data_IF_282665068340
#
_entry.id   IF_282665068340
#
_cell.length_a   1.000
_cell.length_b   1.000
_cell.length_c   1.000
_cell.angle_alpha   90.00
_cell.angle_beta   90.00
_cell.angle_gamma   90.00
#
_symmetry.space_group_name_H-M   'P 1'
#
loop_
_entity.id
_entity.type
_entity.pdbx_description
1 polymer ?
#
# COMPACT_ATOMS: atom_id res chain seq x y z
N UNK A 1 36.48 -56.37 42.40
CA UNK A 1 36.05 -56.13 41.53
C UNK A 1 35.62 -54.29 42.20
N UNK A 2 36.33 -53.66 41.17
CA UNK A 2 35.75 -53.03 40.36
C UNK A 2 34.08 -52.16 40.72
N UNK A 3 34.04 -50.97 40.47
CA UNK A 3 34.46 -49.61 39.42
C UNK A 3 34.55 -48.60 40.37
N UNK A 4 35.47 -47.48 39.70
CA UNK A 4 35.38 -46.28 39.38
C UNK A 4 35.07 -45.30 40.40
N UNK A 5 35.55 -44.07 41.06
CA UNK A 5 36.54 -43.13 40.24
C UNK A 5 35.17 -42.07 39.96
N UNK A 6 34.96 -41.05 39.92
CA UNK A 6 35.13 -39.72 39.23
C UNK A 6 33.77 -38.76 39.36
N UNK A 7 33.76 -38.47 40.98
CA UNK A 7 32.44 -36.83 40.80
C UNK A 7 33.20 -36.18 42.33
N UNK A 8 34.40 -35.47 42.04
CA UNK A 8 34.97 -34.45 43.17
C UNK A 8 36.70 -33.86 42.55
N UNK A 9 35.95 -32.97 41.57
CA UNK A 9 37.27 -32.22 40.61
C UNK A 9 36.65 -31.04 39.47
N UNK A 10 35.33 -31.01 39.48
CA UNK A 10 34.61 -29.85 38.62
C UNK A 10 34.43 -28.12 39.22
N UNK A 11 34.53 -28.19 40.47
CA UNK A 11 33.91 -27.47 41.34
C UNK A 11 35.30 -26.32 41.76
N UNK A 12 36.58 -26.46 41.20
CA UNK A 12 37.63 -25.67 40.98
C UNK A 12 38.41 -24.98 39.85
N UNK A 13 37.43 -25.35 38.86
CA UNK A 13 38.22 -24.99 37.24
C UNK A 13 36.76 -23.72 36.52
N UNK A 14 36.45 -23.24 37.72
CA UNK A 14 35.21 -22.26 37.17
C UNK A 14 35.62 -20.76 37.67
N UNK A 15 37.03 -20.81 38.48
CA UNK A 15 36.90 -19.44 39.53
C UNK A 15 38.29 -18.68 38.26
N UNK A 16 38.22 -18.75 36.92
CA UNK A 16 39.60 -18.37 36.17
C UNK A 16 38.72 -18.20 35.38
N UNK A 17 37.49 -18.49 34.58
CA UNK A 17 37.12 -18.36 33.18
C UNK A 17 37.31 -16.71 33.43
N UNK A 18 38.18 -15.64 32.21
CA UNK A 18 38.33 -14.69 32.16
C UNK A 18 36.49 -14.25 31.72
N UNK A 19 36.05 -13.22 32.91
CA UNK A 19 34.84 -11.97 32.29
C UNK A 19 33.97 -11.96 30.59
N UNK A 20 33.20 -12.57 30.40
CA UNK A 20 32.84 -12.13 29.19
C UNK A 20 33.03 -10.72 28.82
N UNK A 21 33.79 -10.40 28.12
CA UNK A 21 33.91 -8.94 27.34
C UNK A 21 32.95 -8.60 27.54
N UNK A 22 32.39 -7.33 27.36
CA UNK A 22 30.46 -6.92 27.58
C UNK A 22 30.80 -6.82 25.81
N UNK A 23 29.94 -6.91 25.22
CA UNK A 23 29.74 -6.65 23.95
C UNK A 23 29.74 -5.82 23.29
N UNK A 24 30.48 -5.29 22.26
CA UNK A 24 31.31 -3.96 22.21
C UNK A 24 29.72 -3.13 22.13
N UNK A 25 29.93 -1.92 22.58
CA UNK A 25 29.07 -0.87 22.57
C UNK A 25 28.10 -1.03 21.27
N UNK A 26 26.90 -1.23 21.13
CA UNK A 26 26.16 -1.38 19.63
C UNK A 26 26.13 0.19 19.30
N UNK A 27 26.58 0.36 18.22
CA UNK A 27 26.93 2.23 18.01
C UNK A 27 25.59 2.58 17.78
N UNK A 28 26.10 3.73 17.91
CA UNK A 28 24.91 4.78 18.58
C UNK A 28 24.22 5.02 17.36
N UNK A 29 22.55 4.15 17.37
CA UNK A 29 22.13 4.12 16.06
C UNK A 29 21.67 6.13 15.42
N UNK A 30 22.01 7.01 16.00
CA UNK A 30 22.21 8.53 15.86
C UNK A 30 23.61 8.18 14.90
N UNK A 31 24.87 7.80 14.44
CA UNK A 31 25.99 7.61 13.91
C UNK A 31 25.30 7.15 12.64
N UNK A 32 24.67 5.83 12.32
CA UNK A 32 24.18 4.83 11.05
C UNK A 32 23.06 6.63 10.15
N UNK A 33 22.51 7.20 10.70
CA UNK A 33 21.71 8.01 10.10
C UNK A 33 22.47 9.52 10.12
N UNK A 34 24.01 9.86 10.38
CA UNK A 34 24.66 11.06 9.79
C UNK A 34 24.93 10.37 8.46
N UNK A 35 25.00 8.99 8.23
CA UNK A 35 25.55 8.14 7.06
C UNK A 35 24.57 7.91 6.18
N UNK A 36 23.66 7.76 6.37
CA UNK A 36 22.28 7.37 5.41
C UNK A 36 21.45 8.74 5.12
N UNK A 37 21.20 9.63 5.55
CA UNK A 37 20.87 11.02 5.00
C UNK A 37 21.27 11.47 3.68
N UNK A 38 22.63 11.84 4.04
CA UNK A 38 23.70 11.93 2.59
C UNK A 38 23.20 11.60 1.48
N UNK A 39 23.29 10.13 1.76
CA UNK A 39 23.07 9.29 0.58
C UNK A 39 21.18 9.08 0.11
N UNK A 40 20.74 9.87 0.62
CA UNK A 40 19.04 9.84 0.05
C UNK A 40 19.20 10.62 -1.29
N UNK A 41 20.50 11.66 -1.16
CA UNK A 41 20.53 12.79 -2.34
C UNK A 41 21.10 12.19 -3.58
N UNK A 42 21.68 10.59 -3.68
CA UNK A 42 21.97 10.21 -4.60
C UNK A 42 21.54 8.85 -5.23
N UNK A 43 20.81 8.94 -6.11
CA UNK A 43 20.10 8.01 -7.07
C UNK A 43 20.74 6.68 -6.89
N UNK A 44 22.37 6.05 -6.97
CA UNK A 44 22.48 5.37 -7.22
C UNK A 44 22.59 4.63 -5.44
N UNK A 45 22.61 5.16 -4.72
CA UNK A 45 22.74 4.51 -2.96
C UNK A 45 21.43 4.19 -2.89
N UNK A 46 20.70 4.58 -3.43
CA UNK A 46 18.76 4.66 -3.21
C UNK A 46 18.51 2.86 -3.16
N UNK A 47 18.75 2.37 -4.23
CA UNK A 47 18.88 1.04 -4.27
C UNK A 47 19.31 0.23 -3.18
N UNK A 48 20.35 0.48 -2.99
CA UNK A 48 21.54 -0.03 -2.00
C UNK A 48 20.48 -0.33 -0.56
N UNK A 49 20.01 1.15 -0.34
CA UNK A 49 19.39 1.45 0.98
C UNK A 49 18.17 0.77 1.01
N UNK A 50 17.13 0.48 -0.20
CA UNK A 50 16.31 0.22 0.32
C UNK A 50 16.52 -1.46 0.63
N UNK A 51 17.47 -2.05 0.26
CA UNK A 51 18.23 -3.46 0.81
C UNK A 51 18.15 -3.10 2.08
N UNK A 52 18.95 -2.07 2.76
CA UNK A 52 19.27 -1.66 3.75
C UNK A 52 18.24 -1.36 4.60
N UNK A 53 16.95 -0.94 4.65
CA UNK A 53 16.29 -0.80 5.19
C UNK A 53 15.23 -2.00 5.93
N UNK A 54 15.26 -3.32 5.10
CA UNK A 54 15.01 -4.23 5.67
C UNK A 54 15.44 -5.50 7.02
N UNK A 55 16.69 -4.17 7.29
CA UNK A 55 17.67 -5.06 8.37
C UNK A 55 17.88 -3.80 9.52
N UNK A 56 17.31 -2.40 9.19
CA UNK A 56 17.42 -1.48 10.06
C UNK A 56 16.72 -1.52 11.64
N UNK A 57 16.71 -1.56 12.66
CA UNK A 57 15.95 -1.23 14.40
C UNK A 57 15.04 -0.20 14.27
N UNK A 58 14.25 -0.56 14.54
CA UNK A 58 13.08 0.39 14.70
C UNK A 58 13.62 1.93 14.81
N UNK A 59 14.08 2.26 15.33
CA UNK A 59 14.37 4.29 16.44
C UNK A 59 15.31 4.62 14.80
N UNK A 60 15.67 3.77 14.21
CA UNK A 60 16.41 4.32 12.76
C UNK A 60 15.76 4.45 11.52
N UNK A 61 14.56 3.50 11.70
CA UNK A 61 13.74 3.66 10.78
C UNK A 61 12.40 4.93 10.98
N UNK A 62 12.59 5.59 11.63
CA UNK A 62 11.32 6.98 11.79
C UNK A 62 12.47 8.11 11.49
N UNK A 63 13.48 8.31 11.63
CA UNK A 63 13.68 9.24 11.23
C UNK A 63 14.39 9.03 9.79
N UNK A 64 14.52 8.14 8.67
CA UNK A 64 15.00 7.66 7.90
C UNK A 64 13.47 8.03 7.29
N UNK A 65 12.67 7.82 7.80
CA UNK A 65 10.94 7.96 7.03
C UNK A 65 10.65 9.28 6.62
N UNK A 66 11.12 10.21 8.48
CA UNK A 66 11.34 11.88 8.01
C UNK A 66 11.91 11.87 6.66
N UNK A 67 12.86 11.63 6.80
CA UNK A 67 13.67 12.35 5.41
C UNK A 67 13.37 12.17 4.55
N UNK A 68 12.90 10.73 3.99
CA UNK A 68 12.35 10.18 3.17
C UNK A 68 11.08 11.16 2.36
N UNK A 69 10.10 11.27 3.60
CA UNK A 69 8.89 12.38 3.22
C UNK A 69 9.10 13.64 2.97
N UNK A 70 10.51 14.09 3.76
CA UNK A 70 11.06 15.77 3.58
C UNK A 70 11.42 15.59 1.60
N UNK A 71 12.03 14.33 1.50
CA UNK A 71 12.46 14.66 0.23
C UNK A 71 11.35 14.29 -0.98
N UNK A 72 10.79 13.35 -0.97
CA UNK A 72 9.63 12.82 -1.56
C UNK A 72 8.86 14.21 -2.42
N UNK A 73 8.29 14.99 -0.98
CA UNK A 73 7.90 16.07 -1.16
C UNK A 73 8.92 17.61 -2.26
N UNK A 74 9.48 17.41 -2.08
CA UNK A 74 10.93 18.48 -2.54
C UNK A 74 11.49 17.76 -4.49
N UNK A 75 11.50 16.49 -4.14
CA UNK A 75 11.64 16.03 -5.67
C UNK A 75 10.75 15.74 -6.67
N UNK A 76 11.63 15.84 -8.14
CA UNK A 76 11.01 16.00 -9.34
C UNK A 76 11.41 14.85 -10.11
N UNK A 77 12.59 14.31 -10.14
CA UNK A 77 13.13 13.40 -10.45
C UNK A 77 12.33 12.33 -10.31
N UNK A 78 11.94 11.33 -11.58
CA UNK A 78 10.78 10.48 -11.73
C UNK A 78 11.16 8.88 -11.18
N UNK A 79 13.03 9.17 -11.39
CA UNK A 79 13.52 7.68 -10.71
C UNK A 79 13.69 7.57 -9.27
N UNK A 80 13.71 9.20 -8.74
CA UNK A 80 14.44 8.65 -7.14
C UNK A 80 12.89 8.63 -6.43
N UNK A 81 11.70 9.26 -6.88
CA UNK A 81 10.45 9.67 -6.37
C UNK A 81 10.05 7.72 -6.15
N UNK A 82 10.29 6.98 -7.63
CA UNK A 82 10.41 5.90 -7.13
C UNK A 82 10.89 4.86 -6.19
N UNK A 83 12.22 5.18 -6.16
CA UNK A 83 12.88 4.52 -5.02
C UNK A 83 12.29 4.87 -3.45
N UNK A 84 12.08 6.03 -3.50
CA UNK A 84 11.27 6.94 -2.31
C UNK A 84 10.13 6.00 -1.90
N UNK A 85 9.30 5.97 -2.77
CA UNK A 85 8.10 4.99 -2.87
C UNK A 85 8.18 3.51 -1.98
N UNK A 86 9.12 2.87 -2.56
CA UNK A 86 9.07 1.77 -2.39
C UNK A 86 10.36 1.53 -1.04
N UNK A 87 10.66 2.59 -0.61
CA UNK A 87 11.17 2.94 0.65
C UNK A 87 10.48 3.01 1.84
N UNK A 88 9.45 4.01 1.56
CA UNK A 88 8.32 4.23 2.33
C UNK A 88 7.49 2.65 1.91
N UNK A 89 7.60 2.45 1.23
CA UNK A 89 6.11 0.60 1.02
C UNK A 89 7.13 -0.23 2.16
N UNK A 90 8.19 -0.43 1.97
CA UNK A 90 9.20 -1.13 3.38
C UNK A 90 8.88 -0.80 4.51
N UNK A 91 8.98 0.90 4.99
CA UNK A 91 8.90 1.14 6.06
C UNK A 91 7.75 0.98 6.83
N UNK A 92 6.60 1.15 5.63
CA UNK A 92 4.93 0.92 6.43
C UNK A 92 4.61 -0.30 7.12
N UNK A 93 5.47 -1.45 6.66
CA UNK A 93 5.09 -3.03 7.00
C UNK A 93 5.27 -2.79 8.55
N UNK A 94 6.62 -2.41 9.25
CA UNK A 94 7.11 -2.54 10.40
C UNK A 94 6.22 -1.88 11.62
N UNK A 95 5.58 -0.71 11.63
CA UNK A 95 5.46 0.29 12.08
C UNK A 95 3.96 0.73 12.66
N UNK A 96 3.49 1.15 13.72
CA UNK A 96 2.07 1.32 13.86
C UNK A 96 2.04 2.79 14.17
N UNK A 97 2.69 3.54 13.69
CA UNK A 97 2.46 4.80 13.27
C UNK A 97 3.18 5.79 11.77
N UNK A 98 2.59 5.02 10.96
CA UNK A 98 2.28 4.70 9.88
C UNK A 98 0.79 6.33 9.34
N UNK A 99 1.23 7.59 10.35
CA UNK A 99 0.24 8.08 9.71
C UNK A 99 0.93 9.28 8.78
N UNK A 100 2.37 9.73 9.02
CA UNK A 100 3.12 10.71 8.32
C UNK A 100 3.52 10.08 6.82
N UNK A 101 4.17 8.84 6.69
CA UNK A 101 4.55 8.38 5.57
C UNK A 101 2.96 8.58 4.58
N UNK A 102 1.66 8.07 5.06
CA UNK A 102 0.36 8.00 4.43
C UNK A 102 0.18 9.44 4.13
N UNK A 103 -0.08 10.43 5.26
CA UNK A 103 0.41 12.29 4.42
C UNK A 103 1.41 12.28 3.58
N UNK A 104 2.26 11.75 3.45
CA UNK A 104 3.66 12.43 2.74
C UNK A 104 2.84 11.73 0.87
N UNK A 105 2.16 10.44 0.58
CA UNK A 105 2.04 9.96 -0.55
C UNK A 105 0.39 10.59 -0.94
N UNK A 106 -0.75 10.96 0.33
CA UNK A 106 -1.00 12.20 -0.46
C UNK A 106 -0.82 13.12 -0.79
N UNK A 107 -0.03 13.86 -0.08
CA UNK A 107 0.59 15.13 -0.63
C UNK A 107 1.43 15.00 -1.94
N UNK A 108 2.08 14.16 -2.47
CA UNK A 108 2.87 13.64 -3.27
C UNK A 108 1.58 13.56 -4.83
N UNK A 109 0.79 12.80 -3.95
CA UNK A 109 -0.34 12.45 -5.70
C UNK A 109 -1.30 13.84 -5.52
N UNK A 110 -1.24 14.67 -5.16
CA UNK A 110 -1.83 16.01 -5.10
C UNK A 110 -1.07 17.25 -5.90
N UNK A 111 0.24 17.07 -5.26
CA UNK A 111 1.45 18.00 -5.83
C UNK A 111 2.08 17.53 -7.53
N UNK A 112 1.82 16.45 -7.64
CA UNK A 112 2.49 15.71 -8.89
C UNK A 112 1.46 15.76 -10.11
N UNK A 113 0.02 16.58 -10.25
CA UNK A 113 -0.92 16.98 -10.87
C UNK A 113 -0.80 17.23 -12.04
N UNK A 114 0.64 17.75 -12.36
CA UNK A 114 1.25 18.31 -13.70
C UNK A 114 1.53 17.27 -14.49
N UNK A 115 1.21 15.86 -14.85
CA UNK A 115 1.35 15.11 -15.75
C UNK A 115 2.62 14.01 -15.90
N UNK A 116 4.05 14.80 -15.11
CA UNK A 116 4.98 14.10 -15.66
C UNK A 116 5.17 12.92 -14.85
N UNK A 117 4.56 12.68 -13.44
CA UNK A 117 5.20 11.62 -12.73
C UNK A 117 4.27 10.64 -12.81
N UNK A 118 3.54 9.80 -13.79
CA UNK A 118 2.41 8.73 -14.52
C UNK A 118 2.96 7.47 -13.61
N UNK A 119 4.28 7.33 -13.51
CA UNK A 119 4.63 5.84 -13.40
C UNK A 119 5.06 5.46 -11.46
N UNK A 120 5.29 6.89 -10.79
CA UNK A 120 5.33 7.45 -9.33
C UNK A 120 3.49 7.63 -9.48
N UNK A 121 2.93 8.17 -9.88
CA UNK A 121 1.66 7.98 -9.45
C UNK A 121 0.93 6.61 -9.30
N UNK A 122 1.22 6.28 -10.25
CA UNK A 122 0.30 4.40 -10.04
C UNK A 122 1.24 3.87 -8.78
N UNK A 123 2.34 4.04 -8.76
CA UNK A 123 2.92 3.25 -7.66
C UNK A 123 2.21 3.83 -6.13
N UNK A 124 2.62 5.13 -5.81
CA UNK A 124 1.94 5.76 -4.75
C UNK A 124 0.59 5.37 -4.46
N UNK A 125 -0.21 5.50 -5.35
CA UNK A 125 -1.63 4.60 -5.74
C UNK A 125 -1.16 3.23 -4.81
N UNK A 126 -0.78 2.99 -5.46
CA UNK A 126 -0.16 0.64 -5.54
C UNK A 126 -0.29 0.87 -3.63
N UNK A 127 0.87 2.11 -3.12
CA UNK A 127 0.71 1.95 -1.82
C UNK A 127 -0.11 2.02 -1.28
N UNK A 128 -1.25 2.97 -1.38
CA UNK A 128 -2.49 3.37 -0.95
C UNK A 128 -3.36 2.02 -0.60
N UNK A 129 -3.26 1.43 -1.84
CA UNK A 129 -4.34 -0.07 -1.77
C UNK A 129 -3.79 -1.23 -0.71
N UNK A 130 -2.32 -1.20 -0.29
CA UNK A 130 -1.93 -2.03 0.17
C UNK A 130 -2.26 -2.00 1.71
N UNK A 131 -2.57 -0.12 1.57
CA UNK A 131 -2.33 0.25 3.24
C UNK A 131 -3.30 -0.27 3.68
N UNK A 132 -3.73 -0.67 5.65
CA UNK A 132 -4.22 -0.97 5.87
C UNK A 132 -5.36 0.13 6.89
N UNK A 133 -5.06 1.32 6.14
CA UNK A 133 -5.46 2.31 6.78
C UNK A 133 -6.81 2.69 5.45
N UNK A 134 -7.78 3.73 6.62
CA UNK A 134 -8.63 4.13 5.49
C UNK A 134 -8.04 5.23 4.91
N UNK A 135 -8.57 5.21 3.30
CA UNK A 135 -8.12 6.44 2.41
C UNK A 135 -8.93 7.74 2.40
N UNK A 136 -8.40 9.03 2.33
CA UNK A 136 -9.18 10.31 1.79
C UNK A 136 -8.72 10.85 1.02
N UNK A 137 -9.31 10.98 0.05
CA UNK A 137 -9.06 11.79 -1.41
C UNK A 137 -10.24 12.72 -1.37
N UNK A 138 -9.97 13.93 -2.13
CA UNK A 138 -10.82 14.90 -2.32
C UNK A 138 -11.53 14.46 -3.92
N UNK A 139 -12.68 14.89 -4.22
CA UNK A 139 -13.39 14.21 -5.14
C UNK A 139 -13.44 14.84 -6.60
N UNK A 140 -12.89 15.73 -6.93
CA UNK A 140 -12.35 16.26 -8.18
C UNK A 140 -11.05 15.70 -8.45
N UNK A 141 -10.38 15.58 -7.27
CA UNK A 141 -8.61 14.55 -7.82
C UNK A 141 -9.01 13.01 -8.33
N UNK A 142 -10.28 12.85 -6.91
CA UNK A 142 -10.37 10.95 -7.68
C UNK A 142 -10.83 11.22 -8.77
N UNK A 143 -12.17 11.63 -9.55
CA UNK A 143 -12.36 11.89 -10.44
C UNK A 143 -11.13 11.83 -11.70
N UNK A 144 -10.20 13.09 -11.37
CA UNK A 144 -9.42 13.50 -11.85
C UNK A 144 -8.47 12.34 -12.20
N UNK A 145 -8.16 11.35 -11.42
CA UNK A 145 -7.47 9.95 -11.38
C UNK A 145 -8.12 9.09 -12.10
N UNK A 146 -9.52 8.81 -11.98
CA UNK A 146 -10.32 8.08 -12.51
C UNK A 146 -10.22 8.64 -14.33
N UNK A 147 -10.19 9.38 -14.50
CA UNK A 147 -10.18 9.84 -15.64
C UNK A 147 -8.97 10.00 -16.69
N UNK A 148 -7.88 9.75 -15.79
CA UNK A 148 -6.60 9.95 -16.41
C UNK A 148 -6.14 9.16 -18.06
N UNK A 149 -5.28 9.93 -18.48
CA UNK A 149 -5.25 8.96 -19.70
C UNK A 149 -4.63 7.86 -19.57
N UNK A 150 -3.93 7.61 -18.48
CA UNK A 150 -2.89 6.94 -17.88
C UNK A 150 -3.62 5.47 -17.26
N UNK A 151 -3.77 4.42 -18.13
CA UNK A 151 -4.22 2.78 -17.93
C UNK A 151 -3.57 2.46 -16.27
N UNK A 152 -2.43 2.59 -16.04
CA UNK A 152 -1.62 2.22 -14.64
C UNK A 152 -2.18 3.10 -13.49
N UNK A 153 -2.75 4.30 -13.91
CA UNK A 153 -3.09 5.04 -12.69
C UNK A 153 -4.62 4.38 -12.53
N UNK A 154 -5.41 4.80 -13.91
CA UNK A 154 -7.20 3.86 -13.48
C UNK A 154 -7.16 2.81 -13.05
N UNK A 155 -6.41 1.89 -13.19
CA UNK A 155 -6.41 0.79 -12.71
C UNK A 155 -5.65 0.76 -11.15
N UNK A 156 -4.74 1.70 -11.10
CA UNK A 156 -4.56 1.39 -9.45
C UNK A 156 -5.88 2.40 -8.48
N UNK A 157 -6.93 2.99 -9.34
CA UNK A 157 -7.68 3.35 -8.61
C UNK A 157 -8.81 2.68 -8.42
N UNK A 158 -9.07 1.88 -9.61
CA UNK A 158 -9.76 0.87 -9.54
C UNK A 158 -10.22 -0.03 -7.86
N UNK A 159 -8.34 -0.79 -8.60
CA UNK A 159 -8.07 -1.38 -7.09
C UNK A 159 -8.44 -0.78 -5.51
N UNK A 160 -7.95 0.63 -5.74
CA UNK A 160 -8.04 1.46 -4.59
C UNK A 160 -9.30 1.56 -4.03
N UNK A 161 -10.49 2.08 -4.67
CA UNK A 161 -11.60 2.27 -4.75
C UNK A 161 -12.58 0.53 -4.32
N UNK A 162 -12.22 -0.43 -4.32
CA UNK A 162 -12.07 -1.78 -4.23
C UNK A 162 -11.86 -2.26 -2.68
N UNK A 163 -10.59 -1.86 -2.56
CA UNK A 163 -10.46 -2.00 -1.43
C UNK A 163 -10.63 -0.87 0.03
N UNK A 164 -11.15 0.16 -0.21
CA UNK A 164 -11.34 0.76 0.63
C UNK A 164 -12.88 0.34 1.21
N UNK A 165 -13.87 -0.37 0.04
CA UNK A 165 -15.55 -0.52 -0.09
C UNK A 165 -14.89 -1.71 0.78
N UNK A 166 -13.66 -2.73 0.81
CA UNK A 166 -13.90 -4.08 1.42
C UNK A 166 -13.29 -3.97 2.83
N UNK A 167 -12.91 -2.52 3.04
CA UNK A 167 -12.32 -2.48 4.50
C UNK A 167 -13.07 -1.95 5.55
N UNK A 168 -14.13 -1.20 4.90
CA UNK A 168 -15.58 -0.64 5.43
C UNK A 168 -16.41 -1.02 5.90
N UNK A 169 -16.40 -3.21 5.25
CA UNK A 169 -17.42 -4.18 5.57
C UNK A 169 -16.83 -4.87 6.52
N UNK A 170 -15.39 -5.04 6.53
CA UNK A 170 -14.80 -5.81 7.64
C UNK A 170 -14.85 -4.88 8.74
N UNK A 171 -14.76 -3.47 8.92
CA UNK A 171 -14.73 -2.53 10.16
C UNK A 171 -15.67 -2.44 11.08
N UNK A 172 -17.17 -3.21 10.25
CA UNK A 172 -18.19 -3.24 11.16
C UNK A 172 -19.22 -1.32 11.96
N UNK A 173 -18.66 -0.82 10.78
CA UNK A 173 -19.56 0.19 11.06
C UNK A 173 -20.92 0.60 11.22
N UNK A 174 -21.96 0.71 12.06
CA UNK A 174 -23.11 0.73 12.03
C UNK A 174 -23.76 1.66 11.08
N UNK A 175 -23.88 1.79 9.83
CA UNK A 175 -25.33 1.94 9.04
C UNK A 175 -25.27 3.39 8.15
N UNK A 176 -23.99 4.31 8.89
CA UNK A 176 -23.97 6.19 8.93
C UNK A 176 -23.33 6.40 7.75
N UNK A 177 -21.95 6.24 7.68
CA UNK A 177 -21.41 6.84 6.60
C UNK A 177 -20.89 5.74 5.73
N UNK A 178 -21.16 5.19 4.94
CA UNK A 178 -21.24 4.46 3.39
C UNK A 178 -20.61 5.07 2.56
N UNK A 179 -19.30 5.91 3.29
CA UNK A 179 -18.38 6.45 1.55
C UNK A 179 -17.41 6.06 2.04
N UNK A 180 -17.46 5.35 0.80
CA UNK A 180 -15.65 4.56 0.17
C UNK A 180 -15.12 6.32 -0.22
N UNK A 181 -13.74 6.23 -0.14
CA UNK A 181 -12.81 7.19 0.43
C UNK A 181 -13.46 8.28 1.23
N UNK A 182 -14.44 7.93 1.85
CA UNK A 182 -14.31 9.39 2.50
C UNK A 182 -16.02 10.55 1.82
N UNK A 183 -15.88 9.86 0.41
CA UNK A 183 -16.52 10.91 -0.71
C UNK A 183 -17.52 10.42 -0.56
N UNK A 184 -17.59 9.02 -1.60
CA UNK A 184 -18.56 8.70 -2.20
C UNK A 184 -19.83 7.88 -1.89
N UNK A 185 -20.79 7.66 -2.11
CA UNK A 185 -21.89 6.38 -1.65
C UNK A 185 -22.21 5.72 -2.39
N UNK A 186 -22.15 4.52 -1.42
CA UNK A 186 -21.83 3.29 -2.48
C UNK A 186 -22.34 3.03 -4.07
N UNK A 187 -23.54 3.76 -4.40
CA UNK A 187 -24.02 3.74 -5.73
C UNK A 187 -23.55 4.41 -6.46
N UNK A 188 -22.65 5.43 -6.21
CA UNK A 188 -21.75 6.46 -6.99
C UNK A 188 -20.57 5.78 -7.59
N UNK A 189 -20.12 4.54 -6.42
CA UNK A 189 -18.82 3.95 -6.75
C UNK A 189 -19.03 2.98 -7.75
N UNK A 190 -20.59 2.39 -7.32
CA UNK A 190 -21.19 1.48 -8.43
C UNK A 190 -21.01 1.86 -9.50
N UNK A 191 -21.53 3.13 -9.91
CA UNK A 191 -22.11 3.77 -11.28
C UNK A 191 -20.76 4.06 -11.82
N UNK A 192 -19.01 4.38 -10.88
CA UNK A 192 -18.10 4.29 -11.78
C UNK A 192 -17.08 3.45 -12.23
N UNK A 193 -17.39 2.19 -10.98
CA UNK A 193 -16.88 0.83 -11.72
C UNK A 193 -17.75 0.32 -13.04
N UNK A 194 -19.41 0.65 -13.22
CA UNK A 194 -19.83 0.57 -14.40
C UNK A 194 -19.33 1.01 -15.84
N UNK A 195 -18.75 2.11 -15.14
CA UNK A 195 -17.79 2.87 -16.26
C UNK A 195 -16.41 2.33 -16.56
N UNK A 196 -16.12 2.23 -15.66
CA UNK A 196 -14.84 1.62 -15.85
C UNK A 196 -14.34 0.06 -16.15
N UNK A 197 -15.24 -0.63 -16.16
CA UNK A 197 -16.39 -2.06 -16.91
C UNK A 197 -16.03 -1.56 -18.32
N UNK A 198 -16.30 -1.05 -18.77
CA UNK A 198 -16.13 -0.31 -20.06
C UNK A 198 -14.84 0.10 -20.59
N UNK A 199 -14.00 0.50 -19.68
CA UNK A 199 -12.46 1.01 -20.07
C UNK A 199 -12.37 0.37 -21.79
N UNK A 200 -11.09 0.88 -22.20
CA UNK A 200 -10.72 -0.01 -23.66
C UNK A 200 -9.32 -0.74 -23.02
N UNK A 201 -9.40 -0.95 -21.88
CA UNK A 201 -7.77 -1.86 -21.75
C UNK A 201 -8.37 -2.88 -21.06
N UNK A 202 -8.55 -4.14 -21.20
CA UNK A 202 -8.61 -5.45 -20.51
C UNK A 202 -8.32 -5.22 -19.24
N UNK A 203 -7.17 -5.15 -18.72
CA UNK A 203 -6.71 -4.48 -17.00
C UNK A 203 -7.72 -3.90 -16.12
N UNK A 204 -8.12 -2.60 -16.91
CA UNK A 204 -8.71 -1.75 -16.07
C UNK A 204 -10.31 -2.37 -16.12
N UNK A 205 -10.90 -3.03 -17.38
CA UNK A 205 -12.17 -3.95 -17.33
C UNK A 205 -12.41 -4.93 -15.95
N UNK A 206 -11.29 -6.00 -16.06
CA UNK A 206 -10.85 -6.67 -15.15
C UNK A 206 -10.71 -6.31 -13.93
N UNK A 207 -10.24 -4.74 -13.36
CA UNK A 207 -10.02 -4.46 -12.07
C UNK A 207 -11.41 -4.14 -11.24
N UNK A 208 -12.14 -3.76 -12.50
CA UNK A 208 -13.86 -2.99 -12.55
C UNK A 208 -14.61 -3.73 -11.88
N UNK A 209 -14.43 -5.09 -12.84
CA UNK A 209 -15.62 -6.43 -12.97
C UNK A 209 -15.24 -7.05 -12.01
N UNK A 210 -13.71 -7.37 -11.11
CA UNK A 210 -13.52 -7.78 -9.30
C UNK A 210 -13.99 -6.94 -8.71
N UNK A 211 -14.14 -5.87 -8.56
CA UNK A 211 -14.34 -4.44 -7.79
C UNK A 211 -16.12 -4.80 -7.37
N UNK A 212 -16.81 -5.01 -8.72
CA UNK A 212 -18.22 -4.87 -8.39
C UNK A 212 -18.51 -6.39 -8.15
N UNK A 213 -18.16 -7.40 -8.05
CA UNK A 213 -18.40 -8.32 -7.25
C UNK A 213 -18.38 -8.11 -5.87
N UNK A 214 -16.75 -8.03 -5.23
CA UNK A 214 -16.56 -7.92 -4.48
C UNK A 214 -17.70 -6.68 -3.18
N UNK A 215 -18.00 -5.63 -4.19
CA UNK A 215 -19.26 -4.15 -3.48
C UNK A 215 -19.99 -5.29 -3.38
N UNK A 216 -21.12 -5.76 -4.24
CA UNK A 216 -21.83 -6.10 -4.51
C UNK A 216 -22.39 -7.48 -3.42
N UNK A 217 -21.17 -8.25 -3.60
CA UNK A 217 -20.78 -9.76 -2.77
C UNK A 217 -22.24 -9.18 -1.68
N UNK A 218 -23.20 -9.88 -1.11
CA UNK A 218 -23.59 -9.73 0.28
C UNK A 218 -24.06 -8.38 0.59
N UNK A 219 -24.57 -7.22 -0.53
CA UNK A 219 -25.55 -5.83 -0.37
C UNK A 219 -26.33 -6.38 -0.57
N UNK A 220 -27.64 -5.75 0.20
CA UNK A 220 -29.00 -6.11 -0.06
C UNK A 220 -29.63 -5.11 -1.67
N UNK A 221 -30.18 -5.57 -2.63
CA UNK A 221 -31.13 -4.43 -3.54
C UNK A 221 -31.74 -3.30 -2.89
N UNK A 222 -31.86 -2.86 -1.50
CA UNK A 222 -31.93 -1.98 -1.17
C UNK A 222 -31.10 -0.85 -0.83
N UNK A 223 -29.91 -1.42 -0.32
CA UNK A 223 -28.40 -0.82 -0.01
C UNK A 223 -27.78 0.15 -1.85
N UNK A 224 -27.98 -0.84 -2.54
CA UNK A 224 -27.55 -0.33 -4.08
C UNK A 224 -28.25 0.46 -4.86
N UNK A 225 -29.98 -0.05 -5.15
CA UNK A 225 -31.07 0.30 -5.55
C UNK A 225 -31.04 -0.68 -6.89
N UNK A 226 -32.77 -0.57 -6.70
CA UNK A 226 -33.21 -1.88 -8.11
C UNK A 226 -32.49 -0.89 -9.46
N UNK A 227 -32.73 0.23 -9.99
CA UNK A 227 -32.53 0.57 -11.45
C UNK A 227 -30.51 0.23 -11.31
N UNK A 228 -29.93 0.13 -10.55
CA UNK A 228 -28.85 0.50 -10.14
C UNK A 228 -27.99 -1.28 -10.28
N UNK A 229 -28.87 -2.29 -9.88
CA UNK A 229 -28.90 -3.78 -9.67
C UNK A 229 -29.45 -4.18 -11.41
N UNK A 230 -30.39 -3.84 -11.94
CA UNK A 230 -30.49 -3.67 -13.39
C UNK A 230 -29.71 -3.51 -14.16
N UNK A 231 -28.94 -1.79 -13.94
CA UNK A 231 -27.87 -1.29 -14.69
C UNK A 231 -26.98 -2.80 -14.65
N UNK A 232 -25.91 -2.91 -13.45
CA UNK A 232 -24.90 -4.05 -13.21
C UNK A 232 -25.65 -5.60 -13.63
N UNK A 233 -26.69 -6.18 -13.66
CA UNK A 233 -27.05 -7.47 -14.79
C UNK A 233 -26.38 -6.89 -15.97
N UNK A 234 -27.40 -5.86 -16.69
CA UNK A 234 -27.30 -5.35 -18.17
C UNK A 234 -25.83 -5.25 -18.76
N UNK A 235 -25.16 -4.83 -18.26
CA UNK A 235 -23.17 -5.13 -18.03
C UNK A 235 -22.88 -6.31 -17.89
N UNK A 236 -23.20 -6.85 -17.08
CA UNK A 236 -22.32 -8.75 -16.54
C UNK A 236 -22.89 -8.87 -18.29
N UNK A 237 -24.36 -9.21 -18.99
CA UNK A 237 -24.58 -9.77 -20.32
C UNK A 237 -23.63 -9.86 -21.42
N UNK A 238 -23.40 -8.14 -21.44
CA UNK A 238 -22.18 -7.38 -21.96
C UNK A 238 -21.13 -7.90 -22.52
N UNK A 239 -20.03 -7.84 -21.01
CA UNK A 239 -19.19 -8.33 -20.81
C UNK A 239 -19.15 -9.99 -20.59
N UNK A 240 -20.16 -11.16 -20.18
CA UNK A 240 -20.16 -11.89 -21.04
C UNK A 240 -19.21 -12.19 -22.11
N UNK A 241 -19.52 -11.40 -23.16
CA UNK A 241 -19.15 -11.90 -24.10
C UNK A 241 -17.47 -10.81 -24.78
N UNK A 242 -16.98 -10.60 -23.65
CA UNK A 242 -15.79 -9.62 -23.86
C UNK A 242 -14.34 -10.81 -24.20
N UNK A 243 -13.03 -10.23 -24.70
CA UNK A 243 -12.34 -10.54 -25.41
C UNK A 243 -11.77 -11.83 -24.48
N UNK A 244 -11.18 -10.55 -23.38
CA UNK A 244 -10.52 -10.96 -22.19
C UNK A 244 -11.30 -12.15 -21.24
N UNK A 245 -10.42 -13.18 -21.33
CA UNK A 245 -11.03 -14.59 -20.37
C UNK A 245 -11.72 -14.29 -18.85
N UNK A 246 -10.82 -13.28 -18.24
CA UNK A 246 -11.04 -12.90 -16.55
C UNK A 246 -12.09 -12.28 -16.53
N UNK A 247 -12.63 -11.08 -17.71
CA UNK A 247 -13.30 -10.11 -17.73
C UNK A 247 -14.46 -11.27 -17.82
N UNK A 248 -14.86 -11.93 -18.37
CA UNK A 248 -15.60 -12.93 -18.76
C UNK A 248 -16.31 -13.47 -17.26
N UNK A 249 -14.99 -14.17 -16.58
CA UNK A 249 -15.36 -14.72 -15.40
C UNK A 249 -15.76 -13.83 -14.74
N UNK A 250 -15.45 -12.30 -14.45
CA UNK A 250 -15.84 -11.95 -13.41
C UNK A 250 -17.47 -11.40 -13.85
N UNK A 251 -17.73 -11.20 -14.77
CA UNK A 251 -19.09 -11.05 -15.65
C UNK A 251 -19.99 -12.35 -14.77
N UNK A 252 -19.84 -13.44 -15.10
CA UNK A 252 -20.38 -14.69 -14.57
C UNK A 252 -20.99 -14.49 -13.10
N UNK A 253 -19.82 -13.29 -12.77
CA UNK A 253 -20.13 -13.84 -10.87
C UNK A 253 -20.58 -12.48 -10.42
N UNK A 254 -21.26 -11.47 -11.31
CA UNK A 254 -22.17 -10.58 -10.76
C UNK A 254 -23.34 -10.88 -11.18
#
# INVERSE_FOLDING_TARGET
MKQYRRRRSVQAAAADAPSPEPPPPMADPSMLLHLLVPELHRPRSLASLSSLALVLPVPVGAILRDAIVQRLQQETDSVLLRHLLTLLQLQTQEDDDGSRSYDAVLGFLRTAAGGRHNRAHAQALGLLVSSTRPVRLDEDFTLSLLSSPRVAVRHQMVLLLAAESARRRSGGSNGEDERVLGLFAVPVVVRILLVMASDMYPSVRRAATDALVVILAGRSVGDVGHDLMEECYRRACDLASDRDEFVRLGAVSI
#
